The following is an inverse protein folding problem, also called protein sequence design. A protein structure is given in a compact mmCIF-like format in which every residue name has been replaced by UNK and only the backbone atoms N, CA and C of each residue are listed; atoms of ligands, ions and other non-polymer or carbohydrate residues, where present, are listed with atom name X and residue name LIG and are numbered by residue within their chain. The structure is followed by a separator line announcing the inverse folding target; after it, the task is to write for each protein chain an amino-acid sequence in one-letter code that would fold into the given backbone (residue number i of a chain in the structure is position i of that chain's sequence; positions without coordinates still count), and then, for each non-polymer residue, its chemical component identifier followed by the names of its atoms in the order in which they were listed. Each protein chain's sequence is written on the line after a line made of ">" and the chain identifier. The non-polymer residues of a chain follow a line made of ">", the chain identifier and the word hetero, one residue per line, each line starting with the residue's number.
data_IF_418728488725
#
_entry.id   IF_418728488725
#
_cell.length_a   1.000
_cell.length_b   1.000
_cell.length_c   1.000
_cell.angle_alpha   90.00
_cell.angle_beta   90.00
_cell.angle_gamma   90.00
#
_symmetry.space_group_name_H-M   'P 1'
#
loop_
_entity.id
_entity.type
_entity.pdbx_description
1 polymer ?
#
# COMPACT_ATOMS: atom_id res chain seq x y z
N UNK A 1 35.12 27.94 35.21
CA UNK A 1 34.02 26.38 36.10
C UNK A 1 34.53 25.13 35.10
N UNK A 2 35.13 24.59 36.31
CA UNK A 2 35.74 23.13 35.12
C UNK A 2 34.34 21.86 35.10
N UNK A 3 34.28 21.63 33.64
CA UNK A 3 33.32 20.28 33.91
C UNK A 3 33.92 19.35 34.41
N UNK A 4 34.09 18.50 35.19
CA UNK A 4 34.41 17.36 35.40
C UNK A 4 32.70 16.25 34.84
N UNK A 5 33.34 15.63 33.78
CA UNK A 5 32.87 14.72 32.99
C UNK A 5 33.15 13.11 33.70
N UNK A 6 31.97 12.79 34.48
CA UNK A 6 31.77 11.76 35.01
C UNK A 6 31.96 10.80 34.27
N UNK A 7 33.26 9.96 34.62
CA UNK A 7 33.92 8.59 33.46
C UNK A 7 32.53 7.69 33.20
N UNK A 8 31.65 7.65 33.80
CA UNK A 8 29.76 7.22 33.27
C UNK A 8 29.56 7.47 32.54
N UNK A 9 29.59 8.74 32.33
CA UNK A 9 28.91 9.35 31.35
C UNK A 9 29.58 9.62 30.12
N UNK A 10 30.76 9.28 30.03
CA UNK A 10 31.59 9.41 29.21
C UNK A 10 31.40 7.68 28.19
N UNK A 11 31.51 6.54 28.98
CA UNK A 11 31.22 5.15 28.20
C UNK A 11 30.06 5.14 27.94
N UNK A 12 28.44 5.72 28.66
CA UNK A 12 27.06 5.80 28.01
C UNK A 12 27.51 6.56 26.41
N UNK A 13 28.37 7.92 26.27
CA UNK A 13 28.24 8.21 25.14
C UNK A 13 29.19 7.71 23.68
N UNK A 14 30.24 7.06 24.04
CA UNK A 14 31.22 6.20 23.52
C UNK A 14 30.02 4.99 23.07
N UNK A 15 29.36 4.18 23.95
CA UNK A 15 28.66 2.94 23.80
C UNK A 15 27.39 3.35 22.43
N UNK A 16 27.19 4.48 22.42
CA UNK A 16 26.05 5.34 21.14
C UNK A 16 27.03 5.64 19.77
N UNK A 17 27.71 5.93 20.14
CA UNK A 17 28.63 6.02 18.75
C UNK A 17 29.49 5.05 18.27
N UNK A 18 28.92 3.88 18.52
CA UNK A 18 30.00 2.75 18.11
C UNK A 18 28.59 1.96 17.16
N UNK A 19 27.42 2.08 17.24
CA UNK A 19 26.41 1.30 16.75
C UNK A 19 26.09 2.30 15.27
N UNK A 20 26.60 2.53 14.78
CA UNK A 20 26.43 3.60 13.24
C UNK A 20 25.08 2.29 12.60
N UNK A 21 24.04 2.43 12.62
CA UNK A 21 23.40 1.09 11.95
C UNK A 21 23.12 1.96 10.61
N UNK A 22 23.46 1.26 9.14
CA UNK A 22 23.19 1.89 7.98
C UNK A 22 22.11 1.21 7.65
N UNK A 23 21.45 1.40 6.63
CA UNK A 23 20.13 0.74 6.60
C UNK A 23 19.91 1.20 4.93
N UNK A 24 20.56 -0.09 4.47
CA UNK A 24 20.85 -0.08 2.26
C UNK A 24 19.43 -0.41 2.23
N UNK A 25 18.49 0.22 1.07
CA UNK A 25 17.42 -0.26 0.56
C UNK A 25 17.66 -0.70 -0.77
N UNK A 26 17.90 -1.96 -1.16
CA UNK A 26 17.62 -2.49 -2.23
C UNK A 26 17.58 -2.17 -3.70
N UNK A 27 18.43 -2.22 -4.83
CA UNK A 27 17.24 -1.76 -6.13
C UNK A 27 16.12 -2.10 -5.85
N UNK A 28 14.99 -1.33 -6.51
CA UNK A 28 13.56 -2.01 -6.59
C UNK A 28 13.25 -2.77 -7.83
N UNK A 29 12.83 -3.63 -7.16
CA UNK A 29 12.40 -4.70 -8.51
C UNK A 29 10.31 -4.25 -8.85
N UNK A 30 10.53 -4.40 -10.23
CA UNK A 30 9.43 -4.07 -10.89
C UNK A 30 8.32 -5.24 -11.11
N UNK A 31 7.31 -5.47 -10.94
CA UNK A 31 6.52 -6.74 -11.14
C UNK A 31 4.93 -6.25 -11.54
N UNK A 32 4.36 -7.44 -11.87
CA UNK A 32 3.27 -7.38 -11.89
C UNK A 32 2.54 -8.14 -10.55
N UNK A 33 1.53 -7.96 -10.51
CA UNK A 33 0.83 -8.25 -9.34
C UNK A 33 -0.46 -8.97 -9.59
N UNK A 34 -1.19 -9.60 -9.88
CA UNK A 34 -2.89 -10.28 -9.63
C UNK A 34 -3.56 -10.54 -9.08
N UNK A 35 -4.55 -9.57 -8.88
CA UNK A 35 -5.37 -9.31 -7.59
C UNK A 35 -6.75 -10.12 -8.02
N UNK A 36 -7.23 -11.02 -7.36
CA UNK A 36 -8.52 -11.88 -7.28
C UNK A 36 -9.48 -10.94 -6.60
N UNK A 37 -9.22 -10.45 -5.38
CA UNK A 37 -10.38 -9.80 -4.95
C UNK A 37 -9.74 -8.61 -4.36
N UNK A 38 -10.66 -7.70 -4.56
CA UNK A 38 -10.72 -6.32 -3.78
C UNK A 38 -11.72 -6.07 -3.21
N UNK A 39 -12.06 -5.73 -2.26
CA UNK A 39 -12.80 -5.92 -1.12
C UNK A 39 -12.60 -3.73 -0.38
N UNK A 40 -13.49 -3.24 0.18
CA UNK A 40 -13.18 -2.14 0.82
C UNK A 40 -14.31 -2.40 1.82
N UNK A 41 -14.04 -2.03 2.99
CA UNK A 41 -14.76 -1.66 4.43
C UNK A 41 -14.33 -0.31 5.20
N UNK A 42 -15.26 0.25 5.43
CA UNK A 42 -15.14 1.75 5.96
C UNK A 42 -13.58 2.30 5.72
N UNK A 43 -12.85 2.65 6.33
CA UNK A 43 -11.13 2.82 5.73
C UNK A 43 -10.23 1.98 5.41
N UNK A 44 -10.82 1.14 5.30
CA UNK A 44 -10.01 0.09 4.97
C UNK A 44 -9.92 -1.13 3.19
N UNK A 45 -8.75 -1.10 2.94
CA UNK A 45 -8.88 -1.75 1.85
C UNK A 45 -8.59 -3.04 1.60
N UNK A 46 -9.00 -3.98 1.28
CA UNK A 46 -8.08 -5.62 1.52
C UNK A 46 -8.23 -5.89 0.24
N UNK A 47 -7.01 -6.79 -0.37
CA UNK A 47 -6.64 -7.05 -1.62
C UNK A 47 -5.65 -8.67 -1.65
N UNK A 48 -6.67 -8.95 -1.94
CA UNK A 48 -6.21 -10.66 -2.17
C UNK A 48 -5.43 -11.15 -3.70
N UNK A 49 -4.05 -10.83 -3.16
CA UNK A 49 -2.84 -10.64 -4.54
C UNK A 49 -2.72 -12.50 -4.95
N UNK A 50 -2.00 -12.68 -6.08
CA UNK A 50 -1.39 -14.28 -6.26
C UNK A 50 0.02 -14.54 -5.38
N UNK A 51 0.55 -13.16 -5.11
CA UNK A 51 1.92 -13.33 -3.97
C UNK A 51 1.85 -13.28 -3.16
N UNK A 52 0.96 -12.14 -2.60
CA UNK A 52 0.99 -11.94 -1.16
C UNK A 52 -0.96 -10.88 -1.35
N UNK A 53 -0.99 -10.38 0.51
CA UNK A 53 -2.43 -10.35 0.51
C UNK A 53 -2.33 -8.92 1.26
N UNK A 54 -3.05 -8.03 0.90
CA UNK A 54 -2.35 -6.94 1.52
C UNK A 54 -3.93 -6.11 2.29
N UNK A 55 -3.23 -5.20 3.76
CA UNK A 55 -4.24 -4.54 3.89
C UNK A 55 -3.62 -2.62 3.73
N UNK A 56 -4.58 -2.20 3.22
CA UNK A 56 -4.57 -0.44 3.71
C UNK A 56 -5.46 0.38 3.68
N UNK A 57 -5.23 1.37 4.52
CA UNK A 57 -5.71 2.10 5.50
C UNK A 57 -5.78 3.74 5.26
N UNK A 58 -6.80 4.61 5.30
CA UNK A 58 -6.73 5.92 5.62
C UNK A 58 -7.90 6.73 5.20
N UNK A 59 -8.05 7.99 5.23
CA UNK A 59 -8.91 8.85 4.64
C UNK A 59 -9.31 8.87 3.50
N UNK A 60 -8.17 8.85 2.60
CA UNK A 60 -8.04 8.46 1.45
C UNK A 60 -9.29 7.43 0.66
N UNK A 61 -9.25 6.15 1.61
CA UNK A 61 -9.62 5.17 1.24
C UNK A 61 -11.38 5.77 1.71
N UNK A 62 -12.27 6.33 2.61
CA UNK A 62 -13.14 6.76 2.40
C UNK A 62 -13.71 7.51 1.75
N UNK A 63 -12.42 8.66 0.78
CA UNK A 63 -13.30 9.10 -0.41
C UNK A 63 -13.43 8.10 -0.86
N UNK A 64 -12.50 7.16 -1.52
CA UNK A 64 -12.48 6.43 -2.38
C UNK A 64 -13.76 5.46 -2.38
N UNK A 65 -13.92 5.17 -1.34
CA UNK A 65 -15.58 4.23 -1.28
C UNK A 65 -16.62 4.97 -1.66
N UNK A 66 -16.60 6.35 -1.16
CA UNK A 66 -18.22 7.50 -1.56
C UNK A 66 -18.31 7.73 -2.64
N UNK A 67 -16.85 7.92 -3.65
CA UNK A 67 -16.87 7.94 -5.00
C UNK A 67 -16.98 6.46 -5.91
N UNK A 68 -16.60 5.80 -5.10
CA UNK A 68 -17.05 4.24 -5.53
C UNK A 68 -18.74 3.77 -5.44
N UNK A 69 -19.32 4.03 -4.64
CA UNK A 69 -20.81 4.21 -4.44
C UNK A 69 -21.95 5.12 -5.31
N UNK A 70 -21.25 6.35 -5.68
CA UNK A 70 -21.77 7.27 -6.44
C UNK A 70 -22.38 6.90 -7.97
N UNK A 71 -22.91 7.69 -8.64
CA UNK A 71 -23.88 7.34 -9.76
C UNK A 71 -22.47 7.24 -11.04
N UNK A 72 -21.68 8.11 -10.25
CA UNK A 72 -20.62 8.50 -11.21
C UNK A 72 -19.29 7.33 -11.28
N UNK A 73 -19.33 6.47 -10.99
CA UNK A 73 -18.37 5.30 -10.98
C UNK A 73 -18.61 4.11 -12.14
N UNK A 74 -20.04 4.08 -11.89
CA UNK A 74 -20.40 3.46 -13.65
C UNK A 74 -19.88 3.48 -15.05
N UNK A 75 -19.68 5.17 -14.94
CA UNK A 75 -18.77 5.84 -16.09
C UNK A 75 -17.62 5.73 -15.82
N UNK A 76 -16.94 4.85 -15.33
CA UNK A 76 -15.22 5.00 -15.24
C UNK A 76 -14.87 4.69 -16.66
N UNK A 77 -14.26 5.31 -17.45
CA UNK A 77 -13.34 5.58 -18.13
C UNK A 77 -12.29 4.16 -18.19
N UNK A 78 -11.60 4.28 -17.17
CA UNK A 78 -10.40 3.32 -16.52
C UNK A 78 -9.68 3.53 -15.54
N UNK A 79 -8.78 2.97 -14.76
CA UNK A 79 -8.45 2.60 -13.61
C UNK A 79 -7.37 2.78 -13.51
N UNK A 80 -5.86 3.01 -12.94
CA UNK A 80 -4.92 2.10 -12.54
C UNK A 80 -4.80 2.12 -10.95
N UNK A 81 -3.88 0.96 -10.99
CA UNK A 81 -3.39 0.40 -9.63
C UNK A 81 -2.14 0.67 -9.40
N UNK A 82 -0.82 0.75 -8.11
CA UNK A 82 -0.09 0.58 -8.17
C UNK A 82 0.33 0.19 -6.71
N UNK A 83 0.83 -0.89 -6.65
CA UNK A 83 1.24 -0.77 -4.95
C UNK A 83 3.08 -0.68 -4.88
N UNK A 84 3.50 0.15 -4.07
CA UNK A 84 5.07 0.02 -3.78
C UNK A 84 4.91 -0.37 -2.31
N UNK A 85 6.14 -1.65 -1.86
CA UNK A 85 6.16 -2.43 -1.13
C UNK A 85 8.03 -2.10 -0.65
N UNK A 86 7.94 -1.64 0.44
CA UNK A 86 9.24 -1.65 1.59
C UNK A 86 9.04 -2.54 2.52
N UNK A 87 9.57 -3.99 2.91
CA UNK A 87 9.34 -4.80 3.60
C UNK A 87 7.95 -5.07 3.71
N UNK A 88 7.13 -5.19 5.12
CA UNK A 88 6.17 -4.76 4.56
C UNK A 88 5.16 -3.79 5.02
N UNK A 89 5.85 -3.04 4.88
CA UNK A 89 4.89 -1.88 4.57
C UNK A 89 4.53 -1.42 3.26
N UNK A 90 3.69 -1.05 2.62
CA UNK A 90 2.58 -0.58 1.41
C UNK A 90 2.14 0.62 1.29
N UNK A 91 2.57 1.37 0.35
CA UNK A 91 1.77 2.05 -0.12
C UNK A 91 0.77 1.64 -1.27
N UNK A 92 -0.31 2.05 -1.86
CA UNK A 92 -1.65 1.77 -2.56
C UNK A 92 -1.47 2.91 -3.39
N UNK A 93 -1.91 3.36 -4.30
CA UNK A 93 -2.12 4.21 -5.65
C UNK A 93 -3.07 3.85 -6.31
N UNK A 94 -4.48 4.05 -6.36
CA UNK A 94 -5.52 4.08 -6.93
C UNK A 94 -5.86 5.47 -7.94
N UNK A 95 -5.52 4.91 -9.11
CA UNK A 95 -6.59 6.27 -10.00
C UNK A 95 -7.47 6.23 -11.00
N UNK A 96 -8.62 7.02 -10.59
CA UNK A 96 -9.62 7.11 -11.38
C UNK A 96 -9.73 7.75 -12.85
N UNK A 97 -9.71 7.52 -13.64
CA UNK A 97 -9.61 8.47 -14.83
C UNK A 97 -11.82 8.62 -15.76
N UNK A 98 -12.07 9.36 -15.83
CA UNK A 98 -13.49 9.71 -16.38
C UNK A 98 -13.47 10.79 -17.75
N UNK A 99 -14.66 10.38 -18.61
CA UNK A 99 -14.48 11.28 -19.68
C UNK A 99 -15.20 12.04 -19.54
N UNK A 100 -14.31 13.31 -19.52
CA UNK A 100 -15.30 14.67 -19.00
C UNK A 100 -16.32 15.47 -19.98
N UNK A 101 -16.57 14.71 -21.28
CA UNK A 101 -17.32 15.03 -22.41
C UNK A 101 -18.88 14.38 -22.01
N UNK A 102 -18.82 13.35 -21.38
CA UNK A 102 -19.87 12.94 -20.67
C UNK A 102 -20.56 13.65 -19.44
N UNK A 103 -20.55 14.27 -18.88
CA UNK A 103 -20.68 15.06 -18.06
C UNK A 103 -21.05 16.47 -18.53
N UNK A 104 -22.57 17.07 -17.17
CA UNK A 104 -23.01 18.35 -17.74
C UNK A 104 -21.88 19.42 -17.16
N UNK A 105 -22.25 20.61 -17.07
CA UNK A 105 -21.14 21.98 -15.87
C UNK A 105 -21.53 21.56 -14.62
N UNK A 106 -22.88 21.19 -14.28
CA UNK A 106 -23.16 20.64 -12.72
C UNK A 106 -22.48 19.83 -12.52
N UNK A 107 -22.68 18.62 -13.15
CA UNK A 107 -21.98 17.91 -12.81
C UNK A 107 -20.21 17.37 -12.33
N UNK A 108 -19.91 18.38 -13.58
CA UNK A 108 -18.40 18.41 -13.54
C UNK A 108 -18.27 19.36 -12.42
N UNK A 109 -19.11 20.17 -11.95
CA UNK A 109 -18.91 21.23 -10.44
C UNK A 109 -19.04 20.21 -9.31
N UNK A 110 -19.84 19.18 -9.67
CA UNK A 110 -20.14 18.20 -8.39
C UNK A 110 -18.88 17.41 -8.18
N UNK A 111 -18.53 16.72 -9.63
CA UNK A 111 -17.70 15.45 -9.32
C UNK A 111 -16.25 16.05 -8.76
N UNK A 112 -15.61 17.72 -9.29
CA UNK A 112 -14.82 18.55 -8.61
C UNK A 112 -14.72 18.50 -6.99
N UNK A 113 -16.20 19.12 -6.57
CA UNK A 113 -16.22 20.08 -5.44
C UNK A 113 -16.53 18.97 -4.24
N UNK A 114 -17.21 17.49 -4.46
CA UNK A 114 -17.45 16.51 -3.71
C UNK A 114 -16.79 15.36 -3.97
N UNK A 115 -16.08 14.97 -4.79
CA UNK A 115 -14.91 13.95 -5.66
C UNK A 115 -13.86 14.07 -5.63
N UNK A 116 -13.43 15.71 -5.76
CA UNK A 116 -11.79 15.43 -6.08
C UNK A 116 -11.60 15.94 -7.53
N UNK A 117 -12.05 15.32 -8.72
CA UNK A 117 -12.01 14.65 -10.19
C UNK A 117 -11.62 16.40 -10.30
N UNK A 118 -10.39 16.48 -10.82
CA UNK A 118 -9.62 17.62 -11.66
C UNK A 118 -9.35 17.28 -13.02
N UNK A 119 -9.77 18.40 -13.79
CA UNK A 119 -9.59 18.06 -15.29
C UNK A 119 -7.83 17.93 -15.09
N UNK A 120 -7.83 17.15 -16.82
CA UNK A 120 -6.60 16.38 -16.79
C UNK A 120 -5.67 17.53 -17.78
N UNK A 121 -4.29 18.10 -16.97
CA UNK A 121 -4.05 19.28 -18.24
C UNK A 121 -2.98 19.06 -19.25
N UNK A 122 -2.67 17.80 -19.48
CA UNK A 122 -1.89 17.17 -20.25
C UNK A 122 -1.99 15.84 -20.10
N UNK A 123 -2.45 15.52 -21.49
CA UNK A 123 -2.36 13.89 -21.81
C UNK A 123 -1.38 13.15 -21.58
N UNK A 124 -0.42 12.19 -21.14
CA UNK A 124 0.84 11.58 -21.68
C UNK A 124 0.56 9.92 -22.34
N UNK A 125 1.71 9.78 -23.00
CA UNK A 125 1.40 9.10 -23.78
C UNK A 125 1.10 8.16 -23.05
N UNK A 126 1.40 7.36 -21.42
CA UNK A 126 0.52 6.23 -21.05
C UNK A 126 -0.64 6.34 -20.63
N UNK A 127 -1.52 7.56 -20.40
CA UNK A 127 -3.12 8.02 -20.55
C UNK A 127 -3.39 7.13 -22.04
N UNK A 128 -2.63 7.82 -22.66
CA UNK A 128 -2.98 7.69 -24.07
C UNK A 128 -3.21 6.17 -24.64
N UNK A 129 -2.04 5.45 -23.92
CA UNK A 129 -2.02 3.82 -24.18
C UNK A 129 -3.44 2.71 -23.60
N UNK A 130 -3.17 3.34 -22.42
CA UNK A 130 -4.16 2.85 -21.70
C UNK A 130 -5.82 3.00 -21.94
N UNK A 131 -6.08 4.33 -22.41
CA UNK A 131 -7.21 4.49 -22.48
C UNK A 131 -7.82 4.00 -24.13
N UNK A 132 -7.06 4.44 -25.14
CA UNK A 132 -7.37 3.58 -26.66
C UNK A 132 -6.88 2.10 -26.24
N UNK A 133 -6.29 1.69 -25.60
CA UNK A 133 -6.80 -0.25 -24.87
C UNK A 133 -8.40 -0.65 -24.83
N UNK A 134 -8.61 0.48 -24.49
CA UNK A 134 -10.51 -0.04 -23.63
C UNK A 134 -11.14 1.23 -24.61
N UNK A 135 -11.33 1.99 -25.22
CA UNK A 135 -11.87 3.36 -26.27
C UNK A 135 -11.09 3.49 -27.56
N UNK A 136 -10.84 2.53 -28.58
CA UNK A 136 -10.22 2.70 -29.71
C UNK A 136 -10.16 4.29 -30.27
N UNK A 137 -11.65 5.08 -30.36
CA UNK A 137 -11.59 5.90 -30.89
C UNK A 137 -11.52 7.26 -29.99
N UNK A 138 -10.35 7.32 -28.78
CA UNK A 138 -10.06 7.84 -28.01
C UNK A 138 -9.31 8.81 -28.90
N UNK A 139 -9.31 9.66 -29.09
CA UNK A 139 -8.46 11.34 -29.78
C UNK A 139 -7.30 12.20 -28.07
N UNK A 140 -6.48 12.84 -28.55
CA UNK A 140 -5.43 13.17 -27.66
C UNK A 140 -6.09 14.75 -27.05
N UNK A 141 -7.20 15.12 -28.00
CA UNK A 141 -7.73 16.52 -27.23
C UNK A 141 -9.05 16.05 -26.87
N UNK A 142 -9.68 14.62 -26.59
CA UNK A 142 -10.59 14.93 -25.88
C UNK A 142 -10.50 14.92 -24.41
N UNK A 143 -11.20 15.69 -23.62
CA UNK A 143 -11.33 16.14 -22.23
C UNK A 143 -11.40 15.26 -21.15
N UNK A 144 -10.46 14.47 -20.15
CA UNK A 144 -10.52 13.82 -19.38
C UNK A 144 -10.36 14.30 -17.61
N UNK A 145 -11.04 13.71 -16.88
CA UNK A 145 -11.39 14.15 -15.36
C UNK A 145 -10.24 12.85 -14.62
N UNK A 146 -9.43 13.37 -13.65
CA UNK A 146 -8.56 12.52 -12.49
C UNK A 146 -9.17 12.52 -11.22
N UNK A 147 -9.10 11.42 -10.96
CA UNK A 147 -8.90 11.53 -9.00
C UNK A 147 -7.51 10.29 -9.15
N UNK A 148 -7.03 10.66 -7.94
CA UNK A 148 -5.92 9.78 -7.46
C UNK A 148 -6.49 9.85 -5.99
N UNK A 149 -6.23 8.17 -5.24
CA UNK A 149 -6.01 8.08 -3.67
C UNK A 149 -4.89 7.62 -3.87
N UNK A 150 -4.55 7.49 -2.63
CA UNK A 150 -3.28 7.21 -2.02
C UNK A 150 -4.12 6.27 -0.79
N UNK A 151 -3.33 5.18 -0.04
CA UNK A 151 -3.70 4.27 0.70
C UNK A 151 -2.05 3.88 1.44
N UNK A 152 -2.47 4.10 2.76
CA UNK A 152 -1.03 2.85 3.41
C UNK A 152 -1.16 1.96 4.27
N UNK A 153 -0.40 1.06 4.35
CA UNK A 153 -0.77 0.03 5.29
C UNK A 153 0.44 -1.14 4.95
N UNK A 154 0.14 -2.50 5.05
CA UNK A 154 1.23 -3.67 4.72
C UNK A 154 1.13 -5.04 4.22
N UNK A 155 1.53 -5.53 3.64
CA UNK A 155 1.48 -7.15 3.64
C UNK A 155 0.64 -7.83 4.80
N UNK A 156 -0.20 -8.66 4.33
CA UNK A 156 -0.36 -9.55 5.56
C UNK A 156 -0.99 -10.80 4.58
N UNK A 157 -0.94 -11.62 5.65
CA UNK A 157 -1.83 -13.25 4.84
C UNK A 157 -2.54 -13.25 5.57
N UNK A 158 -4.59 -14.08 4.80
CA UNK A 158 -5.42 -14.22 5.68
C UNK A 158 -5.09 -15.37 5.41
N UNK A 159 -5.57 -16.34 6.62
CA UNK A 159 -6.06 -17.69 7.49
C UNK A 159 -7.09 -18.42 6.49
N UNK A 160 -7.83 -17.66 5.74
CA UNK A 160 -9.15 -18.00 5.34
C UNK A 160 -9.17 -17.60 4.19
N UNK A 161 -7.75 -17.33 3.13
CA UNK A 161 -8.18 -16.80 1.75
C UNK A 161 -8.54 -17.94 0.79
N UNK A 162 -8.77 -19.01 0.63
CA UNK A 162 -9.01 -19.45 -0.12
C UNK A 162 -10.75 -19.23 0.07
N UNK A 163 -11.56 -19.37 1.46
CA UNK A 163 -12.99 -19.29 1.54
C UNK A 163 -13.25 -17.64 1.36
N UNK A 164 -12.78 -16.50 1.04
CA UNK A 164 -12.40 -15.64 0.70
C UNK A 164 -12.80 -15.00 -0.72
N UNK A 165 -11.46 -15.52 -1.61
CA UNK A 165 -11.56 -15.90 -2.63
C UNK A 165 -12.96 -16.55 -3.56
N UNK A 166 -13.02 -17.60 -2.92
CA UNK A 166 -14.86 -18.19 -2.99
C UNK A 166 -15.67 -17.40 -2.50
N UNK A 167 -15.84 -16.41 -2.42
CA UNK A 167 -16.96 -15.58 -2.09
C UNK A 167 -16.95 -14.35 -2.72
N UNK A 168 -15.98 -13.59 -2.66
CA UNK A 168 -15.48 -12.06 -3.33
C UNK A 168 -14.53 -12.28 -4.35
N UNK A 169 -14.48 -13.46 -5.36
CA UNK A 169 -13.28 -13.09 -6.40
C UNK A 169 -14.30 -12.32 -7.26
N UNK A 170 -13.43 -11.42 -8.00
CA UNK A 170 -13.70 -10.61 -9.08
C UNK A 170 -13.49 -11.75 -10.43
N UNK A 171 -15.08 -11.51 -11.05
CA UNK A 171 -14.85 -12.25 -12.15
C UNK A 171 -13.35 -12.90 -13.60
N UNK A 172 -12.55 -11.24 -13.28
CA UNK A 172 -11.67 -11.88 -13.55
C UNK A 172 -10.39 -11.20 -12.91
N UNK A 173 -9.54 -11.61 -12.98
CA UNK A 173 -7.75 -10.65 -12.05
C UNK A 173 -7.43 -9.51 -12.24
N UNK A 174 -7.39 -8.35 -11.78
CA UNK A 174 -6.47 -7.15 -11.96
C UNK A 174 -5.39 -7.16 -12.34
N UNK A 175 -4.68 -7.16 -13.27
CA UNK A 175 -3.69 -7.14 -13.05
C UNK A 175 -3.00 -5.54 -12.42
N UNK A 176 -2.06 -5.42 -11.79
CA UNK A 176 -1.25 -3.75 -10.78
C UNK A 176 0.21 -4.23 -11.49
N UNK A 177 0.27 -2.59 -11.16
CA UNK A 177 1.97 -2.45 -10.85
C UNK A 177 2.62 -2.42 -9.30
N UNK A 178 3.24 -3.80 -9.40
CA UNK A 178 4.34 -3.64 -8.12
C UNK A 178 5.35 -3.57 -8.25
N UNK A 179 6.08 -2.15 -7.22
CA UNK A 179 7.08 -2.03 -6.70
C UNK A 179 7.44 -2.88 -5.23
N UNK A 180 8.87 -3.60 -5.05
CA UNK A 180 9.07 -3.87 -4.41
C UNK A 180 10.80 -3.40 -3.93
N UNK A 181 10.92 -3.07 -2.42
CA UNK A 181 12.03 -2.86 -2.25
C UNK A 181 12.10 -3.58 -0.67
N UNK A 182 13.37 -3.82 -0.36
CA UNK A 182 14.00 -4.74 0.65
C UNK A 182 15.06 -3.62 1.71
N UNK A 183 14.81 -3.45 2.75
CA UNK A 183 15.89 -2.61 3.08
C UNK A 183 16.76 -3.90 4.39
N UNK A 184 18.16 -3.68 4.06
CA UNK A 184 19.26 -4.66 5.23
C UNK A 184 19.45 -3.63 5.88
N UNK A 185 20.24 -3.72 7.24
CA UNK A 185 20.64 -3.39 8.03
C UNK A 185 22.13 -3.95 8.55
N UNK A 186 22.61 -3.13 8.07
CA UNK A 186 24.30 -3.49 8.18
C UNK A 186 24.80 -2.69 9.63
N UNK A 187 25.27 -3.47 10.85
CA UNK A 187 25.59 -2.75 11.46
C UNK A 187 27.56 -2.82 10.85
N UNK A 188 27.81 -1.45 11.25
CA UNK A 188 29.51 -1.09 10.72
C UNK A 188 30.20 -1.45 12.09
N UNK A 189 30.34 -2.62 12.83
CA UNK A 189 31.42 -2.89 13.98
C UNK A 189 32.49 -1.87 13.13
N UNK A 190 32.61 -0.84 13.80
CA UNK A 190 34.57 -0.23 13.87
C UNK A 190 35.57 -1.29 14.44
N UNK A 191 36.15 -1.97 13.35
CA UNK A 191 37.31 -2.56 13.61
C UNK A 191 38.22 -1.93 15.16
N UNK A 192 37.56 -1.67 16.15
CA UNK A 192 38.41 -1.70 17.47
C UNK A 192 38.79 -3.16 17.81
N UNK A 193 39.93 -3.76 17.33
CA UNK A 193 41.02 -4.80 17.78
C UNK A 193 40.92 -4.00 19.73
N UNK A 194 40.05 -4.39 20.29
CA UNK A 194 40.61 -4.04 21.49
C UNK A 194 40.59 -5.74 21.99
N UNK A 195 42.06 -5.80 22.26
CA UNK A 195 42.72 -7.64 22.84
C UNK A 195 41.53 -7.37 24.27
N UNK A 196 40.76 -8.11 24.09
CA UNK A 196 40.49 -8.61 25.54
C UNK A 196 41.02 -9.31 26.13
N UNK A 197 42.06 -9.15 27.01
CA UNK A 197 42.57 -9.86 27.94
C UNK A 197 40.94 -10.23 28.83
N UNK A 198 40.84 -11.61 29.35
CA UNK A 198 39.32 -12.16 30.08
C UNK A 198 39.27 -11.40 31.12
N UNK A 199 38.36 -11.06 31.29
CA UNK A 199 37.84 -11.07 32.77
C UNK A 199 36.34 -12.06 32.63
N UNK A 200 36.44 -12.47 33.40
CA UNK A 200 35.73 -13.57 33.76
C UNK A 200 34.34 -12.92 34.68
N UNK A 201 33.45 -12.42 34.67
CA UNK A 201 32.50 -11.93 35.58
C UNK A 201 31.09 -12.55 35.51
N UNK A 202 30.84 -13.92 36.27
CA UNK A 202 29.83 -14.37 36.28
C UNK A 202 28.56 -13.72 36.53
N UNK A 203 27.59 -13.40 35.86
CA UNK A 203 26.60 -13.81 36.15
C UNK A 203 25.44 -14.39 35.47
N UNK A 204 24.36 -14.92 36.22
CA UNK A 204 23.21 -15.64 35.69
C UNK A 204 22.28 -15.27 35.10
N UNK A 205 22.44 -15.43 33.94
CA UNK A 205 21.41 -14.81 32.97
C UNK A 205 20.22 -16.05 32.75
N UNK A 206 19.21 -15.28 33.99
CA UNK A 206 17.85 -15.86 33.66
C UNK A 206 16.80 -15.64 32.40
N UNK A 207 17.27 -16.48 31.79
CA UNK A 207 16.57 -16.37 30.15
C UNK A 207 15.16 -16.73 30.41
N UNK A 208 14.41 -15.73 31.00
CA UNK A 208 12.85 -16.10 30.75
C UNK A 208 12.19 -16.24 29.27
N UNK A 209 11.70 -17.80 29.09
CA UNK A 209 11.25 -18.40 28.38
C UNK A 209 9.63 -18.11 28.43
N UNK A 210 9.12 -17.27 27.54
CA UNK A 210 7.36 -16.92 27.90
C UNK A 210 6.76 -17.90 26.21
N UNK A 211 6.30 -19.19 26.47
CA UNK A 211 5.98 -19.93 25.29
C UNK A 211 4.45 -19.56 24.41
N UNK A 212 4.45 -19.55 23.49
CA UNK A 212 3.24 -19.12 22.68
C UNK A 212 2.27 -20.15 23.46
N UNK A 213 1.63 -19.40 23.44
CA UNK A 213 -0.32 -20.31 23.56
C UNK A 213 -1.20 -19.81 22.55
N UNK A 214 -1.90 -20.61 21.85
CA UNK A 214 -2.55 -20.31 20.96
C UNK A 214 -3.51 -19.92 21.70
N UNK A 215 -5.08 -19.12 21.13
CA UNK A 215 -6.52 -19.26 21.37
C UNK A 215 -7.74 -18.58 20.27
N UNK A 216 -7.72 -19.11 18.97
CA UNK A 216 -9.30 -19.43 18.74
C UNK A 216 -9.85 -18.19 18.33
N UNK A 217 -10.43 -17.98 16.99
CA UNK A 217 -11.40 -17.34 16.18
C UNK A 217 -12.40 -17.09 16.82
N UNK A 218 -13.17 -16.04 16.77
CA UNK A 218 -14.48 -15.78 16.89
C UNK A 218 -14.95 -15.05 15.87
N UNK A 219 -15.97 -15.54 15.10
CA UNK A 219 -16.39 -15.37 13.57
C UNK A 219 -17.42 -14.09 14.04
N UNK A 220 -17.01 -12.77 13.79
CA UNK A 220 -18.04 -11.63 13.20
C UNK A 220 -18.17 -11.56 12.48
N UNK A 221 -19.64 -12.48 12.22
CA UNK A 221 -20.38 -12.06 10.75
C UNK A 221 -20.39 -10.42 10.41
N UNK A 222 -19.65 -9.68 10.03
CA UNK A 222 -20.09 -7.93 9.59
C UNK A 222 -20.67 -8.35 8.23
N UNK A 223 -22.20 -8.06 9.18
CA UNK A 223 -23.32 -7.85 7.68
C UNK A 223 -22.99 -6.32 7.88
N UNK A 224 -23.54 -5.75 6.38
CA UNK A 224 -23.21 -4.20 6.00
C UNK A 224 -21.70 -3.45 5.14
N UNK A 225 -21.63 -3.52 4.55
CA UNK A 225 -21.32 -3.12 3.50
C UNK A 225 -19.95 -2.89 2.38
N UNK A 226 -20.04 -4.90 1.87
CA UNK A 226 -19.07 -4.85 1.52
C UNK A 226 -19.59 -4.36 -0.22
N UNK A 227 -18.66 -3.35 -0.48
CA UNK A 227 -19.22 -2.42 -2.37
C UNK A 227 -18.03 -3.71 -3.30
N UNK A 228 -18.53 -4.32 -4.10
CA UNK A 228 -18.16 -4.69 -5.23
C UNK A 228 -17.94 -3.58 -6.10
N UNK A 229 -17.03 -3.74 -6.47
CA UNK A 229 -16.36 -2.80 -7.69
C UNK A 229 -15.39 -3.32 -8.43
N UNK A 230 -16.01 -4.26 -9.56
CA UNK A 230 -15.54 -3.71 -11.13
C UNK A 230 -17.12 -4.24 -12.07
N UNK A 231 -17.66 -3.75 -12.56
CA UNK A 231 -18.49 -4.20 -13.56
C UNK A 231 -18.09 -4.15 -14.62
N UNK A 232 -18.02 -5.67 -15.76
CA UNK A 232 -18.16 -6.06 -16.73
C UNK A 232 -17.70 -5.28 -17.89
N UNK A 233 -16.12 -5.39 -17.84
CA UNK A 233 -15.70 -4.52 -19.75
C UNK A 233 -16.15 -5.63 -20.74
N UNK A 234 -17.10 -5.63 -21.40
CA UNK A 234 -17.45 -5.62 -22.68
C UNK A 234 -16.65 -6.69 -22.65
N UNK A 235 -17.26 -8.11 -22.95
CA UNK A 235 -17.33 -9.21 -24.13
C UNK A 235 -18.22 -8.38 -25.43
N UNK A 236 -16.75 -7.94 -26.78
CA UNK A 236 -17.43 -8.03 -28.15
C UNK A 236 -16.64 -8.82 -28.51
#
# INVERSE_FOLDING_TARGET
>A
MSHKITMKKLYLILICLLTSCVIHINKPIKTTEKIYAFMIEKNKIYLIGEQSDYLLQNQDVEAMQHFLTSPYAKQTLFFTMKLDSLDNEVTGEYTVYLDESKYSKEEKEQLQKQYWFNPISYIHSDFLSAVKLRNPNWTATQPALKRQYRAFGKRIRFNNRDEIISKFSMPEPIEISLVRRTSHKEVIADDIALELTTITLFTPVYVAYTTLTTAFVAPLAVTQGIIYILNKQSKK
#
